data_IF_127681243020
#
_entry.id   IF_127681243020
#
_cell.length_a   1.000
_cell.length_b   1.000
_cell.length_c   1.000
_cell.angle_alpha   90.00
_cell.angle_beta   90.00
_cell.angle_gamma   90.00
#
_symmetry.space_group_name_H-M   'P 1'
#
loop_
_entity.id
_entity.type
_entity.pdbx_description
1 polymer ?
#
# COMPACT_ATOMS: atom_id res chain seq x y z
N UNK A 1 15.44 -1.37 -11.44
CA UNK A 1 14.88 -1.01 -12.40
C UNK A 1 14.30 0.75 -11.76
N UNK A 2 13.38 0.95 -10.66
CA UNK A 2 13.24 2.50 -10.62
C UNK A 2 14.14 3.40 -11.04
N UNK A 3 15.61 3.62 -10.49
CA UNK A 3 16.52 4.40 -10.79
C UNK A 3 17.21 4.61 -12.41
N UNK A 4 16.93 3.46 -13.32
CA UNK A 4 17.92 3.04 -14.17
C UNK A 4 16.65 3.30 -15.34
N UNK A 5 15.03 3.65 -14.69
CA UNK A 5 13.75 4.28 -15.76
C UNK A 5 14.08 6.09 -15.74
N UNK A 6 14.47 5.97 -14.49
CA UNK A 6 14.44 7.83 -13.83
C UNK A 6 15.64 8.12 -14.70
N UNK A 7 17.04 7.27 -14.72
CA UNK A 7 18.31 7.48 -15.75
C UNK A 7 17.77 7.84 -17.54
N UNK A 8 17.20 6.86 -17.69
CA UNK A 8 17.04 6.62 -19.37
C UNK A 8 16.01 8.51 -19.55
N UNK A 9 15.07 8.36 -18.47
CA UNK A 9 14.26 9.58 -18.77
C UNK A 9 15.25 10.81 -18.39
N UNK A 10 16.12 10.76 -18.03
CA UNK A 10 16.42 12.21 -17.68
C UNK A 10 17.46 12.40 -19.14
N UNK A 11 17.92 11.13 -19.59
CA UNK A 11 19.02 11.44 -20.81
C UNK A 11 18.30 11.84 -21.98
N UNK A 12 17.02 11.07 -22.08
CA UNK A 12 15.77 11.42 -23.04
C UNK A 12 15.63 13.13 -23.32
N UNK A 13 15.53 13.67 -22.16
CA UNK A 13 15.26 15.09 -21.28
C UNK A 13 15.83 16.18 -21.08
N UNK A 14 17.66 15.45 -21.70
CA UNK A 14 18.68 16.30 -20.99
C UNK A 14 18.80 16.79 -19.85
N UNK A 15 18.30 15.97 -18.74
CA UNK A 15 18.39 16.37 -17.09
C UNK A 15 19.40 15.75 -16.73
N UNK A 16 20.19 16.82 -16.26
CA UNK A 16 21.53 15.99 -15.51
C UNK A 16 20.99 15.90 -14.27
N UNK A 17 21.73 14.41 -14.13
CA UNK A 17 21.43 13.08 -13.02
C UNK A 17 22.30 12.80 -12.14
N UNK A 18 22.38 13.17 -10.37
CA UNK A 18 23.14 12.49 -9.59
C UNK A 18 22.25 12.10 -8.82
N UNK A 19 23.04 11.02 -8.11
CA UNK A 19 22.48 10.35 -6.73
C UNK A 19 23.13 10.72 -5.97
N UNK A 20 22.27 10.88 -5.02
CA UNK A 20 23.16 11.29 -3.30
C UNK A 20 22.35 10.10 -1.74
N UNK A 21 23.11 10.56 -0.98
CA UNK A 21 22.48 9.69 0.47
C UNK A 21 22.72 8.66 0.17
N UNK A 22 23.33 7.84 -0.39
CA UNK A 22 23.55 6.42 -0.50
C UNK A 22 22.30 5.65 -0.90
N UNK A 23 22.11 6.59 -2.40
CA UNK A 23 21.36 6.05 -3.35
C UNK A 23 19.75 6.55 -2.97
N UNK A 24 19.30 7.29 -1.75
CA UNK A 24 18.07 7.74 -1.00
C UNK A 24 17.79 9.32 -1.47
N UNK A 25 18.16 10.13 -1.86
CA UNK A 25 18.54 11.21 -3.17
C UNK A 25 18.94 11.20 -4.72
N UNK A 26 17.67 11.41 -5.22
CA UNK A 26 18.09 11.66 -6.72
C UNK A 26 17.95 13.62 -7.06
N UNK A 27 19.50 13.77 -7.33
CA UNK A 27 19.56 14.89 -7.63
C UNK A 27 18.96 15.61 -9.16
N UNK A 28 17.81 15.68 -9.66
CA UNK A 28 17.69 16.60 -11.35
C UNK A 28 18.09 17.70 -11.07
N UNK A 29 18.70 18.33 -12.45
CA UNK A 29 19.28 19.44 -12.82
C UNK A 29 18.68 19.69 -14.24
N UNK A 30 17.80 21.16 -14.91
CA UNK A 30 17.63 21.64 -16.49
C UNK A 30 17.71 22.61 -16.10
N UNK A 31 17.76 23.59 -17.24
CA UNK A 31 17.96 25.14 -17.30
C UNK A 31 17.55 25.70 -16.29
N UNK A 32 18.80 25.78 -15.05
CA UNK A 32 18.74 26.32 -13.82
C UNK A 32 18.37 26.17 -12.13
N UNK A 33 17.30 25.06 -13.21
CA UNK A 33 16.40 24.25 -11.89
C UNK A 33 16.71 22.95 -11.13
N UNK A 34 16.41 23.34 -10.18
CA UNK A 34 17.23 21.80 -9.47
C UNK A 34 15.60 21.37 -8.58
N UNK A 35 15.40 20.12 -9.30
CA UNK A 35 14.46 19.17 -8.33
C UNK A 35 15.41 17.81 -7.42
N UNK A 36 14.32 17.12 -6.42
CA UNK A 36 14.71 15.96 -6.01
C UNK A 36 13.48 15.14 -5.94
N UNK A 37 14.52 13.56 -5.62
CA UNK A 37 13.46 12.69 -5.81
C UNK A 37 14.12 11.88 -4.17
N UNK A 38 13.39 11.71 -3.24
CA UNK A 38 13.93 10.65 -2.28
C UNK A 38 13.23 9.52 -2.01
N UNK A 39 13.64 8.28 -2.14
CA UNK A 39 13.30 6.92 -2.78
C UNK A 39 12.60 7.13 -4.01
N UNK A 40 11.26 7.14 -3.92
CA UNK A 40 10.55 6.89 -5.05
C UNK A 40 9.82 7.99 -4.76
N UNK A 41 9.87 9.16 -3.88
CA UNK A 41 8.46 10.11 -3.99
C UNK A 41 9.57 11.18 -4.71
N UNK A 42 7.88 12.06 -5.50
CA UNK A 42 8.23 13.08 -6.31
C UNK A 42 8.10 14.19 -5.83
N UNK A 43 8.71 15.37 -5.86
CA UNK A 43 8.17 16.65 -5.48
C UNK A 43 7.21 17.31 -5.97
N UNK A 44 6.31 16.57 -6.07
CA UNK A 44 4.37 17.13 -6.60
C UNK A 44 3.64 17.24 -5.56
N UNK A 45 3.57 16.41 -4.65
CA UNK A 45 2.65 16.61 -3.60
C UNK A 45 3.34 18.08 -2.75
N UNK A 46 2.52 18.14 -1.85
CA UNK A 46 2.71 19.84 -1.24
C UNK A 46 3.22 18.85 0.28
N UNK A 47 4.13 19.55 1.25
CA UNK A 47 4.58 18.93 2.10
C UNK A 47 3.68 18.24 3.47
N UNK A 48 3.06 18.62 3.15
CA UNK A 48 1.51 18.59 4.23
C UNK A 48 1.09 17.17 3.97
N UNK A 49 0.34 17.81 2.38
CA UNK A 49 -0.49 16.32 1.61
C UNK A 49 0.72 15.40 1.76
N UNK A 50 1.85 15.04 1.25
CA UNK A 50 3.05 13.86 1.22
C UNK A 50 2.79 13.25 2.56
N UNK A 51 3.18 13.90 4.06
CA UNK A 51 2.71 13.25 5.26
C UNK A 51 1.72 13.03 5.57
N UNK A 52 0.13 13.37 5.36
CA UNK A 52 -0.67 12.44 5.62
C UNK A 52 -0.92 11.13 4.67
N UNK A 53 -0.61 11.32 3.42
CA UNK A 53 -0.61 9.86 3.08
C UNK A 53 0.17 8.81 3.50
N UNK A 54 1.36 9.30 4.06
CA UNK A 54 1.74 8.26 4.68
C UNK A 54 1.73 7.84 5.76
N UNK A 55 0.31 8.46 6.25
CA UNK A 55 -0.11 8.28 7.83
C UNK A 55 -1.57 7.73 7.52
N UNK A 56 -1.69 6.13 7.95
CA UNK A 56 -2.93 5.61 7.69
C UNK A 56 -4.24 6.37 8.53
N UNK A 57 -3.69 6.77 9.68
CA UNK A 57 -4.35 7.53 10.84
C UNK A 57 -5.31 8.65 10.44
N UNK A 58 -4.44 9.61 9.99
CA UNK A 58 -4.11 10.91 9.27
C UNK A 58 -5.30 10.99 8.27
N UNK A 59 -4.66 10.09 7.49
CA UNK A 59 -4.98 10.22 5.58
C UNK A 59 -6.79 9.63 6.29
N UNK A 60 -7.15 8.91 7.03
CA UNK A 60 -8.58 8.26 7.28
C UNK A 60 -9.09 9.15 8.00
N UNK A 61 -9.00 10.14 8.65
CA UNK A 61 -9.47 10.59 9.71
C UNK A 61 -9.79 12.27 8.16
N UNK A 62 -9.24 12.23 7.08
CA UNK A 62 -9.38 13.25 6.38
C UNK A 62 -10.09 13.17 5.56
N UNK A 63 -10.01 11.49 4.68
CA UNK A 63 -11.08 10.77 3.82
C UNK A 63 -12.47 11.03 4.96
N UNK A 64 -12.73 10.36 5.98
CA UNK A 64 -13.84 10.50 6.89
C UNK A 64 -14.57 11.72 6.94
N UNK A 65 -13.76 13.25 6.65
CA UNK A 65 -14.48 14.38 7.26
C UNK A 65 -14.56 15.16 6.07
N UNK A 66 -14.02 14.57 4.86
CA UNK A 66 -14.76 14.81 3.39
C UNK A 66 -15.93 14.00 3.04
N UNK A 67 -16.29 13.13 4.09
CA UNK A 67 -17.02 12.14 3.87
C UNK A 67 -17.07 10.73 2.15
N UNK A 68 -15.79 10.48 2.14
CA UNK A 68 -15.23 9.52 0.86
C UNK A 68 -15.14 8.51 1.79
N UNK A 69 -15.87 7.16 1.03
CA UNK A 69 -15.55 5.77 1.97
C UNK A 69 -14.55 5.33 2.37
N UNK A 70 -14.30 4.68 3.25
CA UNK A 70 -12.72 4.58 4.01
C UNK A 70 -12.64 3.56 4.63
N UNK A 71 -11.99 2.23 4.78
CA UNK A 71 -11.74 1.61 6.12
C UNK A 71 -11.53 2.64 7.50
N UNK A 72 -11.95 1.89 7.95
CA UNK A 72 -12.10 2.62 9.43
C UNK A 72 -10.11 2.12 10.55
N UNK A 73 -10.02 2.98 10.54
CA UNK A 73 -9.21 3.25 11.98
C UNK A 73 -9.39 4.22 13.18
N UNK A 74 -8.43 3.25 13.83
CA UNK A 74 -7.96 3.85 15.26
C UNK A 74 -6.60 3.87 15.37
N UNK A 75 -6.18 5.12 16.54
CA UNK A 75 -4.61 5.05 16.41
C UNK A 75 -4.41 4.39 17.63
N UNK A 76 -3.24 3.97 17.70
CA UNK A 76 -2.69 3.72 19.30
C UNK A 76 -1.10 4.27 19.22
N UNK A 77 -0.89 4.73 20.14
CA UNK A 77 0.19 5.59 20.85
C UNK A 77 0.87 4.73 21.84
N UNK A 78 2.15 4.25 22.07
CA UNK A 78 3.39 4.34 23.01
C UNK A 78 2.46 4.01 24.25
N UNK A 79 2.77 3.96 25.76
CA UNK A 79 1.97 4.38 26.73
C UNK A 79 2.72 5.15 27.47
N UNK A 80 3.93 5.40 27.12
CA UNK A 80 4.82 6.86 27.64
C UNK A 80 4.89 8.20 27.19
N UNK A 81 4.24 8.00 25.77
CA UNK A 81 3.58 9.17 25.24
C UNK A 81 2.63 10.11 25.81
N UNK A 82 3.21 10.86 26.73
CA UNK A 82 2.56 12.03 27.10
C UNK A 82 2.11 13.24 26.35
N UNK A 83 1.74 13.63 25.33
CA UNK A 83 1.66 14.37 24.71
C UNK A 83 -0.21 14.42 24.55
N UNK A 84 -0.55 15.74 24.28
CA UNK A 84 -1.67 15.68 24.46
C UNK A 84 -2.50 15.10 23.79
N UNK A 85 -2.50 14.49 22.17
CA UNK A 85 -2.92 14.14 21.09
C UNK A 85 -2.85 12.43 21.47
N UNK A 86 -2.17 11.95 22.33
CA UNK A 86 -2.03 10.35 22.50
C UNK A 86 -2.45 10.18 23.89
N UNK A 87 -3.23 11.17 24.94
CA UNK A 87 -3.71 11.01 25.92
C UNK A 87 -5.31 9.92 25.37
N UNK A 88 -5.50 9.08 26.26
CA UNK A 88 -6.27 7.96 26.21
C UNK A 88 -6.29 7.09 24.68
N UNK A 89 -5.41 7.14 24.33
CA UNK A 89 -5.08 6.52 23.10
C UNK A 89 -4.02 5.06 23.12
N UNK A 90 -3.52 5.43 24.38
CA UNK A 90 -1.93 4.58 25.08
C UNK A 90 -2.32 4.06 25.99
N UNK A 91 -3.38 3.60 26.39
CA UNK A 91 -4.08 2.32 27.61
C UNK A 91 -4.48 1.29 26.32
N UNK A 92 -4.11 0.21 28.15
CA UNK A 92 -4.79 -0.81 27.29
C UNK A 92 -6.30 -1.41 27.27
N UNK A 93 -7.11 -0.07 28.04
CA UNK A 93 -8.29 -0.17 28.31
C UNK A 93 -8.60 0.00 26.72
N UNK A 94 -8.42 1.29 26.35
CA UNK A 94 -8.61 1.63 24.70
C UNK A 94 -8.16 0.91 24.00
N UNK A 95 -7.25 -0.13 23.93
CA UNK A 95 -6.99 -1.07 23.15
C UNK A 95 -7.73 -2.37 22.92
N UNK A 96 -8.10 -2.83 24.20
CA UNK A 96 -9.06 -3.63 24.70
C UNK A 96 -10.45 -3.16 23.78
N UNK A 97 -11.27 -1.77 24.41
CA UNK A 97 -12.17 -1.26 23.56
C UNK A 97 -12.61 -0.87 21.85
N UNK A 98 -11.46 -0.60 21.46
CA UNK A 98 -11.29 -0.49 20.08
C UNK A 98 -11.09 -2.12 19.42
N UNK A 99 -10.43 -2.93 20.14
CA UNK A 99 -10.74 -5.04 20.05
C UNK A 99 -12.37 -5.09 19.66
N UNK A 100 -13.38 -4.72 20.71
CA UNK A 100 -14.53 -5.13 21.32
C UNK A 100 -15.71 -4.14 20.07
N UNK A 101 -15.22 -2.82 19.79
CA UNK A 101 -15.77 -2.24 19.30
C UNK A 101 -15.65 -3.05 17.74
N UNK A 102 -14.41 -3.62 17.53
CA UNK A 102 -14.35 -3.98 15.66
C UNK A 102 -14.63 -5.50 15.88
N UNK A 103 -15.65 -6.01 16.92
CA UNK A 103 -16.43 -7.35 17.00
C UNK A 103 -14.59 -8.67 16.98
N UNK A 104 -14.14 -7.99 18.44
CA UNK A 104 -12.62 -9.13 18.10
C UNK A 104 -11.78 -9.29 17.12
N UNK A 105 -12.36 -9.33 15.90
CA UNK A 105 -11.76 -9.21 14.14
C UNK A 105 -10.75 -7.92 14.07
N UNK A 106 -9.23 -8.08 14.05
CA UNK A 106 -9.33 -6.33 13.67
C UNK A 106 -7.38 -7.21 12.67
N UNK A 107 -7.45 -5.56 12.15
CA UNK A 107 -5.69 -5.74 11.88
C UNK A 107 -4.97 -4.55 12.40
N UNK A 108 -4.14 -5.09 13.33
CA UNK A 108 -2.97 -4.43 13.55
C UNK A 108 -1.54 -4.06 12.74
N UNK A 109 -1.45 -3.07 12.77
CA UNK A 109 0.10 -2.41 11.76
C UNK A 109 0.42 -0.81 11.90
N UNK A 110 1.72 -1.03 11.73
CA UNK A 110 2.71 0.79 12.23
C UNK A 110 1.51 1.46 11.20
N UNK A 111 1.21 2.24 11.81
CA UNK A 111 0.39 3.79 11.24
C UNK A 111 1.60 4.66 10.16
N UNK A 112 2.72 4.49 9.93
CA UNK A 112 3.43 4.78 9.29
C UNK A 112 4.38 3.66 8.68
N UNK A 113 3.88 3.02 7.34
CA UNK A 113 4.94 2.05 6.88
C UNK A 113 4.05 1.17 5.80
N UNK A 114 5.06 0.66 5.32
CA UNK A 114 4.79 0.20 3.59
C UNK A 114 5.39 -1.43 3.63
N UNK A 115 4.74 -2.14 2.39
CA UNK A 115 4.98 -3.42 1.80
C UNK A 115 4.25 -4.07 2.82
N UNK A 116 3.67 -4.02 3.64
CA UNK A 116 2.98 -5.64 4.86
C UNK A 116 4.11 -5.73 5.69
N UNK A 117 5.07 -4.77 6.37
CA UNK A 117 5.73 -5.12 7.12
C UNK A 117 5.23 -4.85 8.81
N UNK A 118 5.01 -5.71 9.31
CA UNK A 118 4.36 -5.34 10.78
C UNK A 118 2.93 -5.71 10.59
N UNK A 119 2.18 -6.15 9.67
CA UNK A 119 0.65 -6.43 10.06
C UNK A 119 0.23 -7.26 9.79
N UNK A 120 -0.88 -7.69 11.04
CA UNK A 120 -1.17 -8.97 11.76
C UNK A 120 -2.92 -8.68 11.80
N UNK A 121 -3.04 -9.99 11.62
CA UNK A 121 -4.67 -10.07 12.03
C UNK A 121 -4.58 -11.15 13.42
N UNK A 122 -5.46 -10.52 14.16
CA UNK A 122 -5.70 -10.66 15.43
C UNK A 122 -6.85 -10.91 15.73
N UNK A 123 -7.35 -11.92 16.78
CA UNK A 123 -8.50 -12.43 16.55
C UNK A 123 -8.80 -12.46 18.18
N UNK A 124 -7.83 -12.47 19.36
CA UNK A 124 -7.24 -12.87 20.33
C UNK A 124 -6.99 -11.69 21.00
N UNK A 125 -7.25 -11.17 22.51
CA UNK A 125 -6.74 -10.35 23.39
C UNK A 125 -5.46 -10.19 23.94
N UNK A 126 -4.85 -11.64 23.88
CA UNK A 126 -3.90 -11.85 24.72
C UNK A 126 -2.50 -11.63 23.37
N UNK A 127 -2.79 -12.09 22.46
CA UNK A 127 -1.82 -12.19 21.56
C UNK A 127 -2.11 -10.58 20.80
N UNK A 128 -3.44 -9.90 21.12
CA UNK A 128 -3.38 -8.07 20.11
C UNK A 128 -2.67 -7.09 21.40
N UNK A 129 -2.40 -7.71 22.86
CA UNK A 129 -1.39 -6.77 23.85
C UNK A 129 0.12 -7.03 23.34
N UNK A 130 0.10 -8.17 23.27
CA UNK A 130 1.85 -8.55 23.00
C UNK A 130 2.18 -8.19 21.88
N UNK A 131 1.17 -8.38 20.45
CA UNK A 131 1.75 -7.45 19.25
C UNK A 131 1.90 -6.06 19.48
N UNK A 132 0.71 -5.50 19.79
CA UNK A 132 0.56 -4.43 20.24
C UNK A 132 2.10 -3.69 20.97
N UNK A 133 2.14 -4.29 21.73
CA UNK A 133 3.78 -4.05 22.50
C UNK A 133 5.02 -4.19 21.90
N UNK A 134 5.02 -5.21 20.92
CA UNK A 134 6.02 -5.46 20.05
C UNK A 134 6.60 -4.69 18.53
N UNK A 135 5.06 -4.24 18.62
CA UNK A 135 5.26 -3.31 17.73
C UNK A 135 5.44 -1.76 17.81
N UNK A 136 4.96 -1.32 18.88
CA UNK A 136 4.98 0.08 19.50
C UNK A 136 6.37 0.12 20.08
N UNK A 137 7.36 -0.73 20.17
CA UNK A 137 9.19 -0.91 20.44
C UNK A 137 9.80 -0.01 19.58
N UNK A 138 9.53 -0.38 17.71
CA UNK A 138 9.99 0.21 16.92
C UNK A 138 9.40 1.15 16.25
N UNK A 139 7.75 1.90 16.92
CA UNK A 139 6.96 2.38 16.11
C UNK A 139 6.26 3.91 16.87
N UNK A 140 6.69 4.65 16.62
CA UNK A 140 5.92 5.89 17.60
C UNK A 140 4.63 5.86 17.58
N UNK A 141 3.65 5.48 16.79
CA UNK A 141 1.86 4.83 16.69
C UNK A 141 1.62 3.65 15.75
N UNK A 142 0.51 3.12 16.08
CA UNK A 142 -0.06 1.62 15.57
C UNK A 142 -0.94 2.15 14.90
N UNK A 143 -1.25 1.34 13.89
CA UNK A 143 -3.31 1.95 13.59
C UNK A 143 -3.92 0.03 13.83
N UNK A 144 -4.63 0.60 14.52
CA UNK A 144 -6.01 -0.57 14.52
C UNK A 144 -7.09 0.14 13.97
N UNK A 145 -7.30 -1.61 13.41
CA UNK A 145 -8.52 -1.65 11.74
C UNK A 145 -9.42 -2.67 12.06
N UNK A 146 -10.78 -2.59 11.53
CA UNK A 146 -11.66 -4.02 11.68
C UNK A 146 -11.20 -5.15 10.71
N UNK A 147 -10.82 -6.23 10.70
CA UNK A 147 -10.67 -7.12 9.53
C UNK A 147 -11.80 -7.08 8.69
N UNK A 148 -11.15 -6.46 7.33
CA UNK A 148 -12.50 -6.04 6.35
C UNK A 148 -12.19 -7.79 5.14
N UNK A 149 -12.93 -8.46 4.88
CA UNK A 149 -13.01 -9.60 4.05
C UNK A 149 -13.49 -9.36 2.68
N UNK A 150 -11.96 -9.10 2.21
CA UNK A 150 -11.55 -8.56 1.03
C UNK A 150 -11.97 -9.28 -0.13
N UNK A 151 -12.71 -8.95 -1.59
CA UNK A 151 -13.06 -9.50 -2.51
C UNK A 151 -11.77 -9.29 -3.32
N UNK A 152 -11.63 -7.87 -3.57
CA UNK A 152 -10.07 -7.59 -4.54
C UNK A 152 -9.58 -6.64 -4.14
N UNK A 153 -8.94 -6.35 -4.62
CA UNK A 153 -7.86 -5.12 -4.05
C UNK A 153 -7.35 -4.33 -5.63
N UNK A 154 -7.35 -2.74 -5.71
CA UNK A 154 -7.10 -2.59 -6.57
C UNK A 154 -6.00 -1.08 -6.45
N UNK A 155 -5.10 -0.72 -7.09
CA UNK A 155 -4.28 0.09 -7.34
C UNK A 155 -4.20 1.23 -8.03
N UNK A 156 -4.78 2.24 -7.75
CA UNK A 156 -5.06 3.70 -8.43
C UNK A 156 -3.36 4.20 -8.97
N UNK A 157 -3.06 4.13 -10.21
CA UNK A 157 -1.82 5.49 -9.97
C UNK A 157 -2.48 7.02 -10.51
N UNK A 158 -2.77 8.24 -9.24
CA UNK A 158 -2.70 9.22 -10.02
C UNK A 158 -1.84 9.79 -10.02
N UNK A 159 -2.10 11.08 -11.27
CA UNK A 159 -1.18 12.26 -11.85
C UNK A 159 -2.08 13.23 -11.96
N UNK A 160 -1.97 14.94 -11.56
CA UNK A 160 -2.82 15.85 -11.85
C UNK A 160 -4.13 15.66 -11.75
N UNK A 161 -5.25 14.43 -11.19
CA UNK A 161 -6.50 14.43 -11.03
C UNK A 161 -6.88 13.67 -12.17
N UNK A 162 -5.61 12.68 -12.81
CA UNK A 162 -5.64 11.78 -14.05
C UNK A 162 -5.50 10.32 -13.28
N UNK A 163 -6.17 9.74 -14.19
CA UNK A 163 -5.57 7.96 -14.05
C UNK A 163 -4.50 7.57 -14.92
N UNK A 164 -3.47 7.37 -14.47
CA UNK A 164 -2.43 6.78 -15.20
C UNK A 164 -2.44 5.58 -14.79
N UNK A 165 -2.92 4.78 -14.35
CA UNK A 165 -3.00 2.83 -14.10
C UNK A 165 -3.57 2.76 -13.29
N UNK A 166 -4.56 1.44 -13.35
CA UNK A 166 -5.49 0.58 -12.50
C UNK A 166 -4.85 -0.81 -12.83
N UNK A 167 -4.47 -1.28 -11.92
CA UNK A 167 -4.50 -2.84 -11.79
C UNK A 167 -5.55 -3.26 -10.04
N UNK A 168 -5.60 -4.32 -10.53
CA UNK A 168 -6.09 -5.45 -9.37
C UNK A 168 -4.98 -6.30 -9.02
N UNK A 169 -4.89 -6.29 -7.74
CA UNK A 169 -3.60 -7.16 -6.87
C UNK A 169 -4.82 -8.51 -6.86
N UNK A 170 -3.82 -9.78 -7.11
CA UNK A 170 -4.82 -11.52 -7.10
C UNK A 170 -4.07 -11.87 -6.04
N UNK A 171 -4.25 -12.62 -5.18
CA UNK A 171 -3.38 -13.45 -4.24
C UNK A 171 -3.63 -14.76 -5.02
N UNK A 172 -2.35 -15.24 -4.86
CA UNK A 172 -2.07 -16.79 -5.10
C UNK A 172 -3.39 -17.45 -4.57
N UNK A 173 -4.15 -17.95 -5.41
CA UNK A 173 -4.67 -19.11 -4.96
C UNK A 173 -3.94 -20.64 -5.04
N UNK A 174 -3.79 -21.64 -4.23
CA UNK A 174 -2.94 -22.60 -4.95
C UNK A 174 -4.18 -23.64 -4.32
N UNK A 175 -4.09 -24.40 -5.56
CA UNK A 175 -4.88 -25.70 -5.70
C UNK A 175 -4.34 -27.09 -5.03
N UNK A 176 -4.65 -27.54 -4.10
CA UNK A 176 -4.02 -28.84 -4.11
C UNK A 176 -3.81 -29.81 -5.47
N UNK A 177 -2.67 -30.48 -5.47
CA UNK A 177 -2.97 -31.94 -6.28
C UNK A 177 -2.84 -33.09 -5.51
N UNK A 178 -2.57 -33.14 -4.33
CA UNK A 178 -2.65 -34.80 -4.02
C UNK A 178 -1.64 -34.87 -3.36
N UNK A 179 -0.11 -34.30 -3.70
CA UNK A 179 1.17 -34.92 -4.30
C UNK A 179 2.47 -34.31 -3.85
N UNK A 180 2.12 -32.84 -4.12
CA UNK A 180 2.99 -31.91 -3.50
C UNK A 180 3.19 -31.60 -2.80
N UNK A 181 3.40 -30.58 -1.91
CA UNK A 181 3.63 -29.91 -0.80
C UNK A 181 3.14 -28.19 -0.90
N UNK A 182 3.04 -27.85 -0.43
CA UNK A 182 2.44 -26.52 -0.64
C UNK A 182 3.62 -25.62 -0.74
N UNK A 183 4.66 -26.20 -0.19
CA UNK A 183 5.80 -25.13 -0.49
C UNK A 183 6.24 -25.44 -2.11
N UNK A 184 6.10 -27.19 -3.02
CA UNK A 184 6.04 -26.81 -4.17
C UNK A 184 5.14 -26.53 -5.06
N UNK A 185 3.70 -26.15 -4.70
CA UNK A 185 3.01 -25.65 -5.27
C UNK A 185 2.82 -23.92 -5.41
N UNK A 186 3.41 -23.55 -4.06
CA UNK A 186 3.59 -22.07 -3.99
C UNK A 186 5.30 -21.82 -5.10
N UNK A 187 5.85 -22.34 -5.34
CA UNK A 187 7.07 -22.27 -6.01
C UNK A 187 6.66 -21.83 -7.64
N UNK A 188 5.72 -22.81 -7.80
CA UNK A 188 5.28 -22.38 -9.26
C UNK A 188 4.65 -21.63 -9.30
N UNK A 189 4.24 -20.98 -8.78
CA UNK A 189 3.87 -19.05 -8.36
C UNK A 189 4.80 -17.88 -8.55
N UNK A 190 5.83 -18.75 -8.24
CA UNK A 190 7.06 -17.44 -8.26
C UNK A 190 6.89 -16.69 -6.91
N UNK A 191 6.27 -17.30 -5.81
CA UNK A 191 6.16 -16.81 -4.75
C UNK A 191 7.59 -17.38 -3.74
N UNK A 192 7.90 -16.42 -3.49
CA UNK A 192 9.38 -16.30 -2.65
C UNK A 192 8.66 -16.11 -1.11
N UNK A 193 7.60 -15.90 -0.37
CA UNK A 193 7.47 -15.55 0.72
C UNK A 193 6.49 -16.38 1.24
N UNK A 194 7.04 -17.15 2.59
CA UNK A 194 6.32 -17.67 3.41
C UNK A 194 6.72 -17.73 4.91
N UNK A 195 6.39 -17.21 5.89
CA UNK A 195 6.28 -16.55 6.69
C UNK A 195 6.01 -17.97 8.26
N UNK A 196 5.49 -19.40 7.51
CA UNK A 196 5.26 -20.30 8.52
C UNK A 196 5.83 -21.65 7.74
N UNK A 197 7.25 -21.64 8.40
CA UNK A 197 7.89 -23.06 7.99
C UNK A 197 6.82 -24.53 7.88
N UNK A 198 6.06 -24.69 9.19
CA UNK A 198 5.29 -25.63 9.29
C UNK A 198 3.89 -25.67 8.62
N UNK A 199 3.73 -25.13 7.93
CA UNK A 199 2.42 -25.16 6.95
C UNK A 199 2.91 -24.98 5.71
N UNK A 200 4.47 -24.98 5.42
CA UNK A 200 4.74 -25.56 3.82
C UNK A 200 5.05 -26.93 3.71
N UNK A 201 5.07 -27.39 4.59
CA UNK A 201 5.49 -29.09 4.12
C UNK A 201 4.01 -29.95 3.98
N UNK A 202 3.04 -29.15 4.25
CA UNK A 202 2.03 -29.98 4.20
C UNK A 202 1.70 -30.16 2.74
N UNK A 203 0.63 -31.45 2.59
CA UNK A 203 0.18 -31.84 1.12
C UNK A 203 -0.96 -31.65 0.84
N UNK A 204 -1.31 -30.73 0.58
CA UNK A 204 -2.79 -30.26 0.75
C UNK A 204 -3.71 -31.40 -0.65
N UNK A 205 -4.89 -31.51 0.10
CA UNK A 205 -5.88 -32.84 -0.72
C UNK A 205 -6.23 -32.28 -2.22
N UNK A 206 -6.39 -33.11 -2.59
CA UNK A 206 -6.33 -32.92 -4.57
C UNK A 206 -8.19 -32.12 -4.65
N UNK A 207 -7.69 -31.05 -5.24
CA UNK A 207 -8.40 -29.66 -5.42
C UNK A 207 -8.70 -28.54 -4.27
N UNK A 208 -8.10 -29.25 -2.77
CA UNK A 208 -8.11 -28.01 -1.99
C UNK A 208 -7.56 -26.89 -2.12
N UNK A 209 -8.46 -25.62 -2.03
CA UNK A 209 -8.27 -24.58 -2.43
C UNK A 209 -7.33 -23.63 -1.48
N UNK A 210 -6.49 -23.59 -1.48
CA UNK A 210 -5.23 -23.07 -0.20
C UNK A 210 -5.67 -21.08 -0.52
N UNK A 211 -5.40 -20.45 0.53
CA UNK A 211 -5.67 -18.94 0.19
C UNK A 211 -4.39 -18.92 0.95
N UNK A 212 -2.90 -18.13 0.93
CA UNK A 212 -1.99 -18.58 1.25
C UNK A 212 -1.92 -17.31 2.48
N UNK A 213 -2.46 -16.10 2.21
CA UNK A 213 -1.81 -14.66 2.94
C UNK A 213 -3.18 -13.90 2.89
N UNK A 214 -3.86 -12.99 3.69
CA UNK A 214 -4.98 -11.97 3.71
C UNK A 214 -4.45 -10.56 3.15
N UNK A 215 -2.76 -10.54 2.93
CA UNK A 215 -2.08 -9.70 2.62
C UNK A 215 -2.09 -10.10 0.39
N UNK A 216 -2.43 -8.91 0.23
CA UNK A 216 -3.37 -8.26 -1.57
C UNK A 216 -1.43 -6.99 -1.85
N UNK A 217 -0.48 -8.37 -2.01
CA UNK A 217 0.78 -7.52 -1.55
C UNK A 217 1.76 -8.12 -2.95
N UNK A 218 2.19 -7.52 -3.59
CA UNK A 218 3.21 -8.26 -4.84
C UNK A 218 3.72 -8.26 -4.51
N UNK A 219 4.80 -7.97 -3.20
CA UNK A 219 6.16 -8.52 -3.00
C UNK A 219 5.87 -9.14 -1.92
N UNK A 220 4.62 -10.41 -1.51
CA UNK A 220 4.71 -11.36 -0.80
C UNK A 220 3.72 -12.66 -1.85
N UNK A 221 3.93 -12.42 -3.39
CA UNK A 221 3.74 -12.90 -4.48
C UNK A 221 2.47 -12.81 -4.93
N UNK A 222 1.55 -11.97 -4.57
CA UNK A 222 0.66 -11.63 -5.32
C UNK A 222 0.61 -11.11 -6.83
N UNK A 223 -0.18 -11.25 -7.66
CA UNK A 223 0.07 -10.85 -9.32
C UNK A 223 -0.68 -9.43 -9.37
N UNK A 224 -0.38 -8.98 -10.70
CA UNK A 224 -1.15 -7.63 -10.91
C UNK A 224 -1.95 -8.54 -12.62
N UNK A 225 -3.01 -7.15 -12.51
CA UNK A 225 -3.75 -7.72 -13.75
C UNK A 225 -4.77 -6.21 -14.09
N UNK A 226 -4.29 -5.88 -15.50
CA UNK A 226 -5.08 -4.99 -15.71
C UNK A 226 -6.66 -5.45 -16.43
N UNK A 227 -6.92 -7.24 -16.28
CA UNK A 227 -8.02 -7.43 -16.81
C UNK A 227 -9.36 -7.13 -15.26
N UNK A 228 -9.89 -5.95 -15.79
CA UNK A 228 -10.91 -5.48 -14.63
C UNK A 228 -12.05 -4.90 -15.60
N UNK A 229 -13.75 -5.66 -15.47
CA UNK A 229 -14.32 -5.31 -16.39
C UNK A 229 -15.00 -3.90 -15.87
N UNK A 230 -15.61 -3.12 -16.85
CA UNK A 230 -15.51 -2.03 -17.50
C UNK A 230 -16.76 -1.30 -16.59
N UNK A 231 -17.36 -1.83 -15.47
CA UNK A 231 -18.01 -0.64 -14.33
C UNK A 231 -17.28 -0.60 -12.80
N UNK A 232 -16.42 -1.90 -12.62
CA UNK A 232 -15.54 -1.53 -11.71
C UNK A 232 -14.91 -1.01 -11.24
N UNK A 233 -13.77 -0.63 -12.71
CA UNK A 233 -13.13 0.07 -13.45
C UNK A 233 -13.45 2.01 -13.64
N UNK A 234 -14.27 1.91 -13.91
CA UNK A 234 -15.19 3.46 -13.66
C UNK A 234 -15.83 3.57 -12.61
N UNK A 235 -16.21 2.90 -11.47
CA UNK A 235 -16.35 3.27 -9.54
C UNK A 235 -15.01 3.27 -9.33
N UNK A 236 -14.04 2.23 -9.33
CA UNK A 236 -12.99 2.30 -8.44
C UNK A 236 -11.93 3.94 -9.20
N UNK A 237 -12.16 4.30 -10.37
CA UNK A 237 -11.68 5.53 -11.24
C UNK A 237 -12.22 6.42 -10.39
N UNK A 238 -13.53 6.69 -10.58
CA UNK A 238 -14.49 7.94 -9.90
C UNK A 238 -14.03 8.55 -8.37
N UNK A 239 -14.11 7.40 -8.02
CA UNK A 239 -13.61 7.28 -5.95
C UNK A 239 -11.89 7.64 -5.85
N UNK A 240 -11.26 7.58 -6.97
CA UNK A 240 -9.71 7.40 -6.87
C UNK A 240 -9.58 9.08 -7.14
N UNK A 241 -10.51 9.56 -8.40
CA UNK A 241 -10.12 10.97 -8.83
C UNK A 241 -11.14 11.44 -7.85
N UNK A 242 -12.00 11.74 -7.04
CA UNK A 242 -12.79 12.28 -5.83
C UNK A 242 -12.00 12.77 -4.83
N UNK A 243 -11.26 11.38 -4.12
CA UNK A 243 -9.95 11.23 -3.18
C UNK A 243 -8.56 12.52 -3.95
N UNK A 244 -8.14 12.20 -5.14
CA UNK A 244 -7.24 12.92 -5.31
C UNK A 244 -7.74 14.68 -5.79
N UNK A 245 -8.73 15.07 -5.95
CA UNK A 245 -9.24 16.37 -5.91
C UNK A 245 -9.33 16.89 -4.72
N UNK A 246 -10.18 16.67 -4.03
CA UNK A 246 -10.86 16.90 -2.29
C UNK A 246 -9.66 17.10 -1.84
N UNK A 247 -8.68 15.68 -1.68
CA UNK A 247 -7.38 15.72 -0.53
C UNK A 247 -6.47 16.83 -1.27
N UNK A 248 -6.21 16.96 -2.75
CA UNK A 248 -5.22 17.96 -3.03
C UNK A 248 -4.11 16.92 -3.53
N UNK A 249 -4.10 15.91 -4.05
CA UNK A 249 -2.97 14.88 -4.14
C UNK A 249 -2.96 15.12 -5.57
N UNK A 250 -1.05 15.41 -6.03
CA UNK A 250 -0.99 15.65 -7.60
C UNK A 250 -0.75 14.34 -8.09
N UNK A 251 0.17 13.25 -6.99
CA UNK A 251 0.78 12.37 -7.62
C UNK A 251 1.20 11.25 -6.36
N UNK A 252 0.06 10.29 -6.42
CA UNK A 252 -0.32 9.16 -4.83
C UNK A 252 -0.44 8.32 -6.35
N UNK A 253 -0.33 7.08 -5.53
CA UNK A 253 -0.42 5.66 -5.52
C UNK A 253 -2.18 5.51 -4.46
N UNK A 254 -3.31 5.44 -4.72
CA UNK A 254 -4.34 4.67 -3.90
C UNK A 254 -5.22 3.47 -4.05
N UNK A 255 -5.08 3.00 -2.74
CA UNK A 255 -5.12 1.32 -2.71
C UNK A 255 -6.45 1.28 -2.19
N UNK A 256 -7.62 0.71 -2.84
CA UNK A 256 -9.31 0.61 -2.85
C UNK A 256 -9.39 -1.17 -2.50
N UNK A 257 -9.87 -1.06 -1.76
CA UNK A 257 -10.80 -2.44 -1.59
C UNK A 257 -12.48 -2.67 -2.07
N UNK A 258 -12.46 -3.89 -2.52
CA UNK A 258 -14.23 -4.34 -2.81
C UNK A 258 -14.15 -5.27 -1.98
N UNK A 259 -15.17 -5.11 -0.97
CA UNK A 259 -15.43 -6.02 0.55
C UNK A 259 -16.34 -6.96 -0.58
N UNK A 260 -16.52 -8.09 0.36
CA UNK A 260 -17.47 -8.97 -0.39
C UNK A 260 -18.59 -8.99 -0.22
N UNK A 261 -19.26 -8.03 0.36
CA UNK A 261 -20.35 -7.51 0.48
C UNK A 261 -20.54 -6.02 -0.84
N UNK A 262 -19.76 -5.85 -1.74
CA UNK A 262 -19.27 -5.05 -2.93
C UNK A 262 -19.25 -3.42 -2.60
N UNK A 263 -19.16 -3.23 -1.58
CA UNK A 263 -18.64 -2.07 -1.12
C UNK A 263 -16.89 -1.22 -1.27
N UNK A 264 -16.91 -0.63 -2.02
CA UNK A 264 -15.70 0.02 -2.48
C UNK A 264 -15.13 0.65 -1.32
N UNK A 265 -14.14 0.72 -0.54
CA UNK A 265 -13.56 1.42 0.36
C UNK A 265 -12.20 1.89 0.02
N UNK A 266 -11.64 3.30 0.32
CA UNK A 266 -10.25 3.35 0.24
C UNK A 266 -9.75 2.93 1.43
N UNK A 267 -8.29 2.11 0.98
CA UNK A 267 -7.90 1.32 2.06
C UNK A 267 -6.32 2.70 2.33
N UNK A 268 -5.38 2.93 1.66
CA UNK A 268 -4.40 3.66 1.96
C UNK A 268 -4.35 4.59 0.35
N UNK A 269 -3.16 5.38 1.24
CA UNK A 269 -2.75 6.14 0.00
C UNK A 269 -1.13 6.00 0.46
N UNK A 270 -0.22 6.06 -1.13
CA UNK A 270 1.46 6.51 -0.68
C UNK A 270 1.62 7.62 -2.03
N UNK A 271 1.97 8.39 -1.27
CA UNK A 271 3.30 9.94 -1.91
C UNK A 271 4.36 8.96 -2.65
N UNK A 272 4.66 7.74 -2.33
CA UNK A 272 5.60 6.80 -3.11
C UNK A 272 5.46 6.11 -4.21
N UNK A 273 5.79 6.82 -5.12
CA UNK A 273 4.99 5.93 -6.13
C UNK A 273 5.71 4.69 -7.08
N UNK A 274 5.63 3.45 -6.42
CA UNK A 274 6.41 2.81 -7.23
C UNK A 274 5.42 1.44 -8.24
N UNK A 275 5.99 1.47 -9.74
CA UNK A 275 5.48 0.71 -10.29
C UNK A 275 5.74 -0.96 -10.55
N UNK A 276 7.26 -0.54 -10.19
CA UNK A 276 8.31 -1.55 -10.43
C UNK A 276 7.88 -3.15 -10.33
N UNK A 277 7.30 -3.35 -9.23
CA UNK A 277 6.46 -4.82 -9.33
C UNK A 277 5.37 -5.52 -10.61
N UNK A 278 4.51 -4.64 -10.81
CA UNK A 278 3.57 -4.51 -11.11
C UNK A 278 3.89 -4.49 -12.77
N UNK A 279 5.10 -4.30 -13.32
CA UNK A 279 5.42 -4.02 -14.27
C UNK A 279 5.66 -5.50 -15.13
N UNK A 280 5.78 -6.37 -14.13
CA UNK A 280 6.10 -7.78 -14.71
C UNK A 280 4.79 -8.54 -15.43
N UNK A 281 3.84 -8.03 -15.33
CA UNK A 281 2.59 -8.49 -14.83
C UNK A 281 1.38 -7.64 -15.91
N UNK A 282 2.03 -6.27 -15.96
CA UNK A 282 1.05 -6.03 -17.13
C UNK A 282 1.97 -5.65 -18.36
N UNK A 283 1.32 -5.50 -19.82
CA UNK A 283 1.64 -5.63 -21.26
C UNK A 283 2.43 -4.32 -20.83
N UNK A 284 3.85 -4.57 -21.77
CA UNK A 284 4.51 -3.19 -22.21
C UNK A 284 4.67 -2.31 -20.81
N UNK A 285 4.88 -3.14 -19.79
CA UNK A 285 4.77 -2.31 -18.22
C UNK A 285 6.02 -1.88 -17.87
N UNK A 286 7.46 -1.55 -18.37
CA UNK A 286 8.40 -0.89 -18.32
C UNK A 286 8.00 0.26 -18.90
N UNK A 287 7.36 0.02 -20.29
CA UNK A 287 7.01 1.49 -20.76
C UNK A 287 6.10 2.52 -20.36
N UNK A 288 5.15 1.69 -20.05
CA UNK A 288 3.89 2.44 -18.98
C UNK A 288 4.64 2.75 -17.88
N UNK A 289 5.40 2.19 -17.03
CA UNK A 289 6.18 2.58 -16.09
C UNK A 289 6.99 4.22 -16.37
N UNK A 290 7.78 3.76 -17.40
CA UNK A 290 8.32 4.77 -17.72
C UNK A 290 7.66 6.52 -18.36
N UNK A 291 6.68 6.04 -19.37
CA UNK A 291 5.64 7.26 -19.38
C UNK A 291 4.82 8.34 -18.48
N UNK A 292 4.62 6.99 -17.36
CA UNK A 292 4.09 7.78 -15.80
C UNK A 292 5.41 8.88 -15.36
N UNK A 293 6.25 8.01 -15.03
CA UNK A 293 7.88 8.80 -14.18
C UNK A 293 8.18 9.90 -14.98
N UNK A 294 8.23 10.08 -16.31
CA UNK A 294 8.29 10.91 -17.57
C UNK A 294 7.56 12.11 -17.53
N UNK A 295 6.14 11.89 -17.70
CA UNK A 295 5.10 13.05 -17.57
C UNK A 295 5.32 13.38 -15.46
N UNK A 296 5.66 12.98 -14.96
CA UNK A 296 5.53 13.53 -13.50
C UNK A 296 6.94 14.34 -13.40
N UNK A 297 8.29 13.61 -14.13
CA UNK A 297 9.34 14.36 -14.10
C UNK A 297 9.30 15.64 -14.42
N UNK A 298 8.83 16.04 -15.81
CA UNK A 298 8.31 17.03 -16.78
C UNK A 298 7.27 17.78 -15.74
N UNK A 299 6.35 17.39 -15.31
CA UNK A 299 5.95 18.46 -14.09
C UNK A 299 6.64 18.64 -12.86
N UNK A 300 7.59 18.45 -12.51
CA UNK A 300 8.63 18.93 -11.58
C UNK A 300 8.97 20.36 -11.88
N UNK A 301 9.12 20.40 -13.21
CA UNK A 301 9.71 21.48 -13.60
C UNK A 301 8.96 22.68 -14.76
N UNK A 302 7.67 22.16 -14.89
CA UNK A 302 6.94 23.06 -15.24
C UNK A 302 6.07 23.61 -13.93
N UNK A 303 6.56 24.26 -12.84
CA UNK A 303 6.08 24.37 -11.44
C UNK A 303 6.44 26.42 -11.49
#
# INVERSE_FOLDING_TARGET
>A
MFKEIIKEICNELNIKYTILSKDWIIKLEKDNEVRYLTGNKFDLNGHAIGNILDDKYAFYEILKNINIPVCLHRIIYHKNNNQSYAIGCNTEEYILNCFNEFHNDVVIKPNKGSMGIGVHHITNKDELINITNNLLINNYSISICPYYHIKNEYRVIVLNNEIKLIYKKINPIVIGDGKSTLKELLIKFNSSYYTDKDVLNIIPNKNEIITHDFHFNLSKGSIATIDIDSSTKEKVSSLSLEVSKKVGITFASIDIIETTNNELLVLEANSGVTINKATNFIPNGYNVAKEIYKEAILRMFDK
#
